data_IF_021279409491
#
_entry.id   IF_021279409491
#
_cell.length_a   1.000
_cell.length_b   1.000
_cell.length_c   1.000
_cell.angle_alpha   90.00
_cell.angle_beta   90.00
_cell.angle_gamma   90.00
#
_symmetry.space_group_name_H-M   'P 1'
#
loop_
_entity.id
_entity.type
_entity.pdbx_description
1 polymer ?
#
# COMPACT_ATOMS: atom_id res chain seq x y z
N UNK A 1 -3.58 -12.17 -27.25
CA UNK A 1 -5.09 -12.66 -26.80
C UNK A 1 -4.28 -13.74 -25.47
N UNK A 2 -4.02 -13.02 -24.00
CA UNK A 2 -3.63 -14.08 -22.93
C UNK A 2 -4.59 -15.29 -23.06
N UNK A 3 -5.70 -15.56 -23.26
CA UNK A 3 -7.20 -16.48 -22.91
C UNK A 3 -6.35 -17.51 -23.73
N UNK A 4 -5.34 -17.81 -24.32
CA UNK A 4 -4.87 -19.58 -24.61
C UNK A 4 -3.83 -19.75 -23.76
N UNK A 5 -3.23 -18.97 -22.75
CA UNK A 5 -2.66 -19.85 -21.86
C UNK A 5 -2.85 -20.49 -20.97
N UNK A 6 -2.33 -21.40 -20.85
CA UNK A 6 -3.02 -23.00 -19.56
C UNK A 6 -2.34 -21.96 -18.36
N UNK A 7 -3.15 -21.86 -17.32
CA UNK A 7 -2.77 -21.14 -16.03
C UNK A 7 -3.65 -22.15 -15.04
N UNK A 8 -3.22 -22.42 -13.61
CA UNK A 8 -3.71 -23.42 -13.03
C UNK A 8 -3.89 -22.11 -11.91
N UNK A 9 -4.81 -21.95 -11.33
CA UNK A 9 -4.83 -20.88 -10.13
C UNK A 9 -4.29 -21.76 -8.96
N UNK A 10 -3.25 -20.95 -8.71
CA UNK A 10 -2.59 -20.77 -7.39
C UNK A 10 -2.71 -19.13 -6.71
N UNK A 11 -2.49 -19.30 -5.54
CA UNK A 11 -3.30 -18.56 -4.28
C UNK A 11 -2.46 -18.19 -3.42
N UNK A 12 -1.27 -19.14 -3.47
CA UNK A 12 0.11 -19.26 -2.69
C UNK A 12 0.96 -17.76 -3.00
N UNK A 13 1.22 -17.24 -1.61
CA UNK A 13 2.28 -16.13 -1.84
C UNK A 13 3.50 -16.54 -2.07
N UNK A 14 3.79 -15.67 -3.16
CA UNK A 14 5.57 -16.05 -3.75
C UNK A 14 6.03 -14.89 -3.33
N UNK A 15 7.42 -14.73 -3.00
CA UNK A 15 8.31 -13.82 -2.89
C UNK A 15 8.96 -13.47 -4.66
N UNK A 16 8.70 -12.25 -5.34
CA UNK A 16 9.05 -11.90 -6.14
C UNK A 16 9.99 -10.53 -6.48
N UNK A 17 10.67 -10.33 -7.26
CA UNK A 17 11.14 -9.59 -7.76
C UNK A 17 11.04 -8.12 -7.74
N UNK A 18 11.58 -6.96 -7.61
CA UNK A 18 10.65 -5.73 -7.51
C UNK A 18 11.98 -4.69 -7.89
N UNK A 19 11.84 -4.14 -9.30
CA UNK A 19 10.37 -3.94 -10.50
C UNK A 19 10.84 -5.62 -11.09
N UNK A 20 9.41 -5.54 -12.05
CA UNK A 20 9.26 -6.51 -13.02
C UNK A 20 9.63 -8.20 -12.41
N UNK A 21 9.38 -8.79 -11.25
CA UNK A 21 8.96 -9.79 -10.83
C UNK A 21 7.23 -9.99 -11.23
N UNK A 22 7.49 -11.25 -11.82
CA UNK A 22 6.61 -12.20 -11.90
C UNK A 22 6.45 -13.54 -10.94
N UNK A 23 4.85 -13.91 -10.53
CA UNK A 23 4.69 -15.28 -10.05
C UNK A 23 5.21 -16.56 -11.25
N UNK A 24 5.07 -17.49 -10.80
CA UNK A 24 5.63 -18.73 -11.90
C UNK A 24 4.90 -18.76 -12.66
N UNK A 25 5.69 -19.40 -13.97
CA UNK A 25 4.86 -19.32 -15.39
C UNK A 25 3.73 -20.58 -15.53
N UNK A 26 2.68 -20.19 -15.99
CA UNK A 26 1.19 -21.17 -15.90
C UNK A 26 0.70 -20.98 -14.98
N UNK A 27 1.02 -20.56 -13.72
CA UNK A 27 0.11 -20.16 -12.49
C UNK A 27 -0.24 -18.84 -12.29
N UNK A 28 -1.31 -18.33 -11.71
CA UNK A 28 -1.88 -16.83 -10.92
C UNK A 28 -3.09 -17.04 -10.40
N UNK A 29 -3.39 -15.79 -10.16
CA UNK A 29 -4.87 -15.50 -10.25
C UNK A 29 -5.54 -14.05 -10.79
N UNK A 30 -6.54 -13.54 -10.18
CA UNK A 30 -6.93 -12.44 -11.15
C UNK A 30 -6.02 -11.66 -11.67
N UNK A 31 -5.24 -11.12 -10.69
CA UNK A 31 -4.00 -10.08 -10.52
C UNK A 31 -3.25 -10.42 -11.70
N UNK A 32 -2.36 -11.77 -11.64
CA UNK A 32 -1.81 -12.06 -12.34
C UNK A 32 -1.91 -11.83 -14.07
N UNK A 33 -3.21 -12.48 -14.29
CA UNK A 33 -3.44 -12.11 -15.42
C UNK A 33 -3.78 -10.51 -15.84
N UNK A 34 -4.14 -9.63 -15.24
CA UNK A 34 -4.01 -8.16 -15.38
C UNK A 34 -2.56 -7.74 -15.64
N UNK A 35 -1.56 -8.36 -14.52
CA UNK A 35 -0.43 -7.50 -14.84
C UNK A 35 0.20 -7.99 -16.16
N UNK A 36 0.45 -9.43 -16.56
CA UNK A 36 0.84 -9.99 -17.72
C UNK A 36 0.27 -8.95 -18.88
N UNK A 37 -1.26 -8.67 -19.25
CA UNK A 37 -1.84 -8.03 -20.29
C UNK A 37 -1.28 -6.83 -20.28
N UNK A 38 -0.62 -5.90 -19.53
CA UNK A 38 -0.23 -4.94 -19.27
C UNK A 38 1.41 -5.16 -19.67
N UNK A 39 1.91 -6.25 -19.48
CA UNK A 39 3.73 -6.16 -19.78
C UNK A 39 3.86 -6.88 -21.20
N UNK A 40 2.25 -6.97 -22.05
CA UNK A 40 2.11 -7.21 -23.55
C UNK A 40 2.20 -5.81 -24.25
N UNK A 41 2.18 -4.87 -23.43
CA UNK A 41 2.08 -3.25 -23.82
C UNK A 41 3.29 -2.42 -23.19
N UNK A 42 4.18 -3.26 -22.83
CA UNK A 42 5.29 -2.54 -22.49
C UNK A 42 5.21 -1.96 -20.94
N UNK A 43 4.15 -2.13 -20.20
CA UNK A 43 3.94 -1.06 -19.13
C UNK A 43 4.01 -2.46 -17.63
N UNK A 44 5.20 -1.93 -17.09
CA UNK A 44 4.74 -2.81 -15.57
C UNK A 44 3.94 -2.16 -14.57
N UNK A 45 3.04 -2.89 -14.60
CA UNK A 45 1.49 -2.21 -13.81
C UNK A 45 1.70 -2.39 -12.50
N UNK A 46 2.36 -3.68 -11.65
CA UNK A 46 2.30 -4.00 -10.53
C UNK A 46 3.42 -2.47 -10.16
N UNK A 47 4.82 -2.31 -10.67
CA UNK A 47 5.43 -1.13 -10.29
C UNK A 47 4.53 0.05 -10.22
N UNK A 48 3.94 0.41 -11.35
CA UNK A 48 3.10 1.85 -11.07
C UNK A 48 2.00 1.97 -10.22
N UNK A 49 1.31 0.82 -10.03
CA UNK A 49 -0.02 0.84 -8.81
C UNK A 49 1.01 1.05 -7.58
N UNK A 50 2.06 0.47 -7.39
CA UNK A 50 3.25 0.37 -6.14
C UNK A 50 3.25 1.80 -5.60
N UNK A 51 4.04 2.04 -6.93
CA UNK A 51 5.09 3.89 -6.83
C UNK A 51 3.51 4.80 -6.04
N UNK A 52 2.38 4.86 -7.24
CA UNK A 52 1.17 5.68 -6.76
C UNK A 52 0.39 4.92 -5.66
N UNK A 53 0.35 4.21 -4.93
CA UNK A 53 0.17 3.81 -3.40
C UNK A 53 0.73 4.47 -2.63
N UNK A 54 2.12 4.30 -2.82
CA UNK A 54 3.24 5.01 -1.98
C UNK A 54 3.16 6.56 -2.35
N UNK A 55 2.92 6.85 -2.89
CA UNK A 55 2.82 8.03 -3.65
C UNK A 55 1.68 9.11 -2.85
N UNK A 56 0.54 8.55 -2.72
CA UNK A 56 -0.85 8.30 -2.40
C UNK A 56 -1.20 9.15 -0.82
N UNK A 57 0.03 8.48 0.01
CA UNK A 57 -0.11 8.92 1.48
C UNK A 57 0.73 9.98 2.02
N UNK A 58 0.40 11.30 2.54
CA UNK A 58 0.74 12.85 2.67
C UNK A 58 0.56 12.68 4.09
N UNK A 59 1.87 13.43 4.60
CA UNK A 59 1.49 14.10 6.34
C UNK A 59 0.53 14.69 6.67
N UNK A 60 -0.19 14.13 7.79
CA UNK A 60 -1.66 14.48 8.22
C UNK A 60 -2.52 13.26 7.85
N UNK A 61 -2.07 12.65 6.79
CA UNK A 61 -3.34 11.19 6.50
C UNK A 61 -3.53 10.33 7.97
N UNK A 62 -4.24 9.84 7.83
CA UNK A 62 -4.78 9.01 9.29
C UNK A 62 -5.17 6.99 8.14
N UNK A 63 -4.36 6.19 9.24
CA UNK A 63 -4.75 5.33 8.17
C UNK A 63 -5.22 4.48 9.29
N UNK A 64 -6.09 3.38 9.08
CA UNK A 64 -6.32 2.25 9.70
C UNK A 64 -6.12 0.99 9.65
N UNK A 65 -5.66 0.22 10.32
CA UNK A 65 -5.11 -0.90 10.20
C UNK A 65 -6.78 -2.46 10.80
N UNK A 66 -5.94 -3.72 10.35
CA UNK A 66 -6.12 -4.60 11.43
C UNK A 66 -4.77 -5.11 11.63
N UNK A 67 -4.52 -5.21 12.74
CA UNK A 67 -3.33 -6.12 13.16
C UNK A 67 -3.23 -7.77 13.40
N UNK A 68 -2.05 -8.29 13.04
CA UNK A 68 -1.84 -9.81 12.99
C UNK A 68 -2.79 -10.81 14.03
N UNK A 69 -2.96 -9.97 15.51
CA UNK A 69 -3.98 -10.43 15.87
C UNK A 69 -5.59 -10.12 16.39
N UNK A 70 -5.67 -9.75 14.93
CA UNK A 70 -7.25 -9.44 14.62
C UNK A 70 -7.72 -7.74 15.78
N UNK A 71 -6.85 -7.45 16.25
CA UNK A 71 -6.93 -5.87 17.00
C UNK A 71 -7.30 -4.69 16.20
N UNK A 72 -8.28 -3.94 15.96
CA UNK A 72 -8.17 -2.88 15.05
C UNK A 72 -6.83 -1.83 15.56
N UNK A 73 -6.30 -1.18 14.62
CA UNK A 73 -5.57 -0.43 14.74
C UNK A 73 -5.62 0.95 14.66
N UNK A 74 -5.37 2.34 14.68
CA UNK A 74 -5.03 3.86 14.18
C UNK A 74 -3.26 4.14 13.99
N UNK A 75 -3.47 5.05 13.05
CA UNK A 75 -2.15 5.71 13.10
C UNK A 75 -1.98 6.90 12.25
N UNK A 76 -1.00 7.66 12.35
CA UNK A 76 -0.80 9.12 11.68
C UNK A 76 0.52 8.93 10.62
N UNK A 77 0.05 9.67 9.37
CA UNK A 77 1.27 9.47 8.81
C UNK A 77 1.88 10.64 9.08
N UNK A 78 3.37 10.90 9.51
CA UNK A 78 4.01 11.80 10.23
C UNK A 78 5.05 12.72 8.73
N UNK A 79 5.39 13.86 8.79
CA UNK A 79 6.57 14.62 8.06
C UNK A 79 7.84 14.14 8.81
N UNK A 80 7.75 12.92 8.89
CA UNK A 80 9.21 12.14 9.22
C UNK A 80 9.66 10.77 7.69
N UNK A 81 10.83 11.05 7.37
CA UNK A 81 11.03 10.13 6.29
C UNK A 81 11.73 9.02 7.37
N UNK A 82 11.73 7.35 6.45
CA UNK A 82 12.95 6.55 7.21
C UNK A 82 14.09 7.28 6.53
N UNK A 83 14.61 5.85 7.10
CA UNK A 83 16.63 6.29 7.26
C UNK A 83 17.21 6.83 5.75
N UNK A 84 16.29 5.76 4.81
CA UNK A 84 16.32 5.87 3.16
C UNK A 84 15.89 7.05 2.56
N UNK A 85 14.85 7.65 3.49
CA UNK A 85 14.23 8.89 2.69
C UNK A 85 13.04 8.83 2.27
N UNK A 86 12.46 7.15 1.81
CA UNK A 86 11.92 6.98 0.68
C UNK A 86 10.66 6.93 1.64
N UNK A 87 10.41 6.59 2.77
CA UNK A 87 8.90 6.60 3.17
C UNK A 87 8.21 7.13 4.51
N UNK A 88 7.46 7.61 4.61
CA UNK A 88 6.79 8.38 5.41
C UNK A 88 6.59 7.48 6.85
N UNK A 89 6.98 7.99 8.17
CA UNK A 89 7.04 7.32 9.55
C UNK A 89 5.39 7.63 9.62
N UNK A 90 5.25 6.55 10.60
CA UNK A 90 3.75 6.51 11.11
C UNK A 90 4.10 6.54 12.37
N UNK A 91 3.61 7.46 13.58
CA UNK A 91 3.18 7.69 14.81
C UNK A 91 1.83 6.77 15.21
N UNK A 92 1.97 5.71 16.35
CA UNK A 92 1.19 5.27 16.60
C UNK A 92 1.40 4.43 17.75
N UNK A 93 1.02 3.91 18.55
CA UNK A 93 0.99 3.20 20.09
C UNK A 93 1.05 2.18 20.07
N UNK A 94 2.00 1.04 19.13
CA UNK A 94 1.48 -0.77 19.19
C UNK A 94 2.26 -0.55 20.08
N UNK A 95 2.35 -1.61 20.71
CA UNK A 95 3.25 -1.69 22.25
C UNK A 95 3.11 -1.52 23.52
N UNK A 96 4.33 -0.37 23.31
CA UNK A 96 4.69 0.23 25.24
C UNK A 96 4.65 1.74 25.09
N UNK A 97 3.89 2.66 24.31
CA UNK A 97 4.21 3.76 23.89
C UNK A 97 4.08 4.26 23.11
N UNK A 98 4.22 5.54 22.38
CA UNK A 98 4.67 6.18 21.75
C UNK A 98 5.34 6.22 20.55
N UNK A 99 5.21 5.49 19.05
CA UNK A 99 6.40 5.65 18.53
C UNK A 99 6.32 5.50 17.01
N UNK A 100 7.31 5.94 16.82
CA UNK A 100 7.44 6.23 14.93
C UNK A 100 8.23 5.38 14.39
N UNK A 101 7.48 4.93 13.24
CA UNK A 101 7.89 3.46 13.16
C UNK A 101 7.98 3.36 11.60
N UNK A 102 8.26 3.04 10.42
CA UNK A 102 8.07 2.20 9.24
C UNK A 102 7.25 1.38 9.18
N UNK A 103 5.72 1.19 9.09
CA UNK A 103 4.41 0.44 9.85
C UNK A 103 3.68 0.59 8.80
N UNK A 104 3.72 1.28 7.64
CA UNK A 104 2.24 2.08 7.17
C UNK A 104 1.77 0.59 5.82
N UNK A 105 2.49 0.14 5.77
CA UNK A 105 2.12 -1.54 4.93
C UNK A 105 2.20 -2.44 5.19
N UNK A 106 3.04 -2.75 6.26
CA UNK A 106 3.31 -3.87 7.68
C UNK A 106 1.62 -4.28 7.79
N UNK A 107 0.93 -4.00 8.38
CA UNK A 107 -0.43 -4.72 8.33
C UNK A 107 -1.58 -4.12 7.51
N UNK A 108 -2.63 -5.45 7.83
CA UNK A 108 -3.79 -4.65 6.75
C UNK A 108 -4.62 -3.70 7.11
N UNK A 109 -4.38 -2.75 5.85
CA UNK A 109 -5.06 -1.72 6.18
C UNK A 109 -6.34 -1.68 5.41
N UNK A 110 -7.27 -1.28 6.34
CA UNK A 110 -8.82 -0.84 6.62
C UNK A 110 -9.22 0.15 6.27
N UNK A 111 -8.66 1.39 6.27
CA UNK A 111 -9.31 2.59 5.50
C UNK A 111 -7.89 3.62 5.68
N UNK A 112 -7.95 4.47 4.77
CA UNK A 112 -7.14 5.44 4.45
C UNK A 112 -8.19 7.11 4.62
N UNK A 113 -7.83 7.77 5.45
CA UNK A 113 -8.72 9.52 5.45
C UNK A 113 -7.88 10.67 5.66
N UNK A 114 -8.15 11.28 4.79
CA UNK A 114 -7.78 12.92 4.88
C UNK A 114 -8.73 13.98 5.39
N UNK A 115 -8.17 14.46 6.73
CA UNK A 115 -9.00 14.92 7.20
C UNK A 115 -8.64 16.54 7.02
N UNK A 116 -9.58 17.33 6.07
CA UNK A 116 -9.49 18.48 5.25
C UNK A 116 -10.39 19.66 6.53
N UNK A 117 -9.64 20.31 7.04
CA UNK A 117 -10.35 21.71 7.48
C UNK A 117 -10.66 22.41 6.58
N UNK A 118 -11.81 22.34 6.14
CA UNK A 118 -12.76 23.59 5.49
C UNK A 118 -12.50 24.43 6.56
N UNK A 119 -11.65 25.52 6.12
CA UNK A 119 -11.49 26.82 6.50
C UNK A 119 -12.78 27.58 7.23
N UNK A 120 -13.67 26.86 8.13
CA UNK A 120 -15.02 27.81 8.85
C UNK A 120 -14.06 29.34 9.07
N UNK A 121 -13.78 30.06 8.31
CA UNK A 121 -13.76 31.46 8.55
C UNK A 121 -14.91 32.34 8.43
N UNK A 122 -15.80 31.98 9.34
CA UNK A 122 -16.69 32.48 9.88
C UNK A 122 -16.28 33.98 10.54
N UNK A 123 -16.31 35.23 9.69
CA UNK A 123 -15.89 36.13 10.41
C UNK A 123 -16.23 36.97 11.95
N UNK A 124 -15.41 37.38 12.89
CA UNK A 124 -15.76 38.32 13.52
C UNK A 124 -16.14 39.45 12.90
N UNK A 125 -17.39 39.96 13.31
CA UNK A 125 -17.66 41.58 13.02
C UNK A 125 -18.36 41.70 14.88
#
# INVERSE_FOLDING_TARGET
MLTKERVVYDPAYVRIDYPNGDVPAGRGVCTDVVIRAYRKLGIDLQKEVHEDMKANYRPGDIVTWVLDNGMTHIGLVVNKKSRDGRRFLIVHNIGAGQVLEDCLFRFKITGHYRYGKERAHLGGG
#
